data_IF_161613880411
#
_entry.id   IF_161613880411
#
_cell.length_a   1.000
_cell.length_b   1.000
_cell.length_c   1.000
_cell.angle_alpha   90.00
_cell.angle_beta   90.00
_cell.angle_gamma   90.00
#
_symmetry.space_group_name_H-M   'P 1'
#
loop_
_entity.id
_entity.type
_entity.pdbx_description
1 polymer ?
#
# COMPACT_ATOMS: atom_id res chain seq x y z
N UNK A 1 48.12 15.02 -42.18
CA UNK A 1 47.87 13.73 -42.92
C UNK A 1 48.69 12.37 -41.59
N UNK A 2 47.74 11.92 -40.65
CA UNK A 2 48.15 10.34 -40.37
C UNK A 2 46.94 10.04 -40.03
N UNK A 3 45.52 9.64 -40.48
CA UNK A 3 44.84 8.83 -39.48
C UNK A 3 44.95 7.18 -39.50
N UNK A 4 44.64 6.62 -38.01
CA UNK A 4 44.01 5.26 -37.66
C UNK A 4 44.40 5.04 -36.15
N UNK A 5 42.83 4.58 -35.46
CA UNK A 5 42.26 3.82 -36.02
C UNK A 5 42.16 2.82 -34.09
N UNK A 6 41.15 3.12 -34.00
CA UNK A 6 40.10 1.52 -33.15
C UNK A 6 40.75 1.23 -31.45
N UNK A 7 39.60 0.81 -30.82
CA UNK A 7 39.63 0.28 -29.55
C UNK A 7 40.40 0.51 -28.36
N UNK A 8 39.46 0.84 -27.31
CA UNK A 8 37.86 -0.03 -27.26
C UNK A 8 37.55 0.97 -25.80
N UNK A 9 36.31 0.51 -25.86
CA UNK A 9 35.61 0.00 -24.98
C UNK A 9 35.95 0.07 -23.16
N UNK A 10 35.44 0.70 -22.58
CA UNK A 10 35.35 0.71 -21.08
C UNK A 10 34.50 1.29 -19.95
N UNK A 11 33.60 0.36 -19.71
CA UNK A 11 32.87 0.31 -18.17
C UNK A 11 31.87 1.39 -18.32
N UNK A 12 30.62 0.58 -18.32
CA UNK A 12 29.91 0.37 -17.54
C UNK A 12 30.21 0.72 -15.99
N UNK A 13 29.33 2.03 -15.55
CA UNK A 13 29.47 2.42 -14.22
C UNK A 13 27.98 2.13 -13.65
N UNK A 14 27.90 1.06 -12.90
CA UNK A 14 26.59 0.65 -12.13
C UNK A 14 26.29 1.10 -10.86
N UNK A 15 25.47 2.25 -11.29
CA UNK A 15 24.48 2.71 -10.15
C UNK A 15 23.52 1.72 -9.81
N UNK A 16 23.80 0.44 -8.83
CA UNK A 16 23.22 -0.35 -8.75
C UNK A 16 22.60 1.09 -6.94
N UNK A 17 21.62 1.85 -7.28
CA UNK A 17 20.74 2.23 -6.53
C UNK A 17 19.77 1.69 -5.60
N UNK A 18 20.25 0.46 -5.48
CA UNK A 18 18.98 -0.09 -4.82
C UNK A 18 18.99 0.36 -3.04
N UNK A 19 18.31 1.68 -3.00
CA UNK A 19 17.54 2.09 -2.16
C UNK A 19 16.72 1.08 -1.55
N UNK A 20 16.62 0.28 -0.70
CA UNK A 20 16.02 -0.56 0.21
C UNK A 20 15.64 0.67 1.12
N UNK A 21 14.40 1.58 1.14
CA UNK A 21 13.47 2.18 2.28
C UNK A 21 13.12 1.20 2.34
N UNK A 22 13.29 0.76 3.80
CA UNK A 22 12.79 0.60 5.25
C UNK A 22 11.90 1.26 5.76
N UNK A 23 10.82 1.56 5.29
CA UNK A 23 9.73 2.39 6.31
C UNK A 23 9.93 1.84 7.21
N UNK A 24 9.79 2.60 8.41
CA UNK A 24 9.38 3.03 9.98
C UNK A 24 7.67 2.89 9.83
N UNK A 25 6.78 2.37 9.45
CA UNK A 25 5.28 2.22 10.11
C UNK A 25 4.62 2.43 11.46
N UNK A 26 5.09 4.02 11.86
CA UNK A 26 4.27 4.04 12.99
C UNK A 26 3.17 3.62 13.20
N UNK A 27 3.06 2.16 13.99
CA UNK A 27 2.32 1.47 14.22
C UNK A 27 0.85 2.12 15.18
N UNK A 28 0.44 3.10 14.71
CA UNK A 28 -0.81 3.83 15.48
C UNK A 28 -1.65 2.53 16.02
N UNK A 29 -1.83 2.04 16.99
CA UNK A 29 -2.56 0.81 17.57
C UNK A 29 -3.67 2.07 18.27
N UNK A 30 -4.20 1.90 17.25
CA UNK A 30 -5.93 2.79 17.85
C UNK A 30 -7.03 1.56 18.25
N UNK A 31 -6.77 1.34 19.86
CA UNK A 31 -7.45 0.38 20.86
C UNK A 31 -6.66 -0.06 21.52
N UNK A 32 -6.58 0.21 22.51
CA UNK A 32 -5.70 -0.30 23.83
C UNK A 32 -6.87 -0.23 25.26
N UNK A 33 -7.91 -0.49 25.01
CA UNK A 33 -8.60 -0.91 25.74
C UNK A 33 -9.15 -1.92 25.49
N UNK A 34 -8.93 -2.93 26.53
CA UNK A 34 -9.41 -4.17 26.97
C UNK A 34 -10.42 -4.80 25.75
N UNK A 35 -9.64 -5.77 24.36
CA UNK A 35 -10.13 -6.26 23.30
C UNK A 35 -10.99 -7.50 24.23
N UNK A 36 -12.40 -7.32 24.61
CA UNK A 36 -13.16 -8.26 25.00
C UNK A 36 -13.10 -9.85 24.06
N UNK A 37 -12.29 -10.63 24.53
CA UNK A 37 -12.34 -11.99 23.85
C UNK A 37 -13.07 -12.39 22.68
N UNK A 38 -14.46 -11.37 22.41
CA UNK A 38 -15.17 -12.05 21.65
C UNK A 38 -15.72 -10.87 20.61
N UNK A 39 -14.72 -10.11 20.30
CA UNK A 39 -14.67 -8.95 19.21
C UNK A 39 -13.74 -9.32 18.20
N UNK A 40 -14.45 -9.43 16.83
CA UNK A 40 -13.56 -9.96 15.99
C UNK A 40 -12.63 -8.56 15.47
N UNK A 41 -11.20 -9.66 15.31
CA UNK A 41 -9.91 -8.64 14.66
C UNK A 41 -9.94 -9.04 13.40
N UNK A 42 -9.88 -7.83 12.47
CA UNK A 42 -9.67 -7.86 10.93
C UNK A 42 -7.92 -7.19 10.90
N UNK A 43 -7.50 -7.86 9.76
CA UNK A 43 -6.15 -7.49 8.90
C UNK A 43 -6.26 -7.42 7.75
N UNK A 44 -6.34 -5.35 7.23
CA UNK A 44 -6.58 -4.83 6.18
C UNK A 44 -4.86 -4.90 5.26
N UNK A 45 -4.93 -5.49 4.37
CA UNK A 45 -3.34 -5.38 3.80
C UNK A 45 -3.51 -4.42 2.00
N UNK A 46 -2.60 -3.52 1.75
CA UNK A 46 -2.98 -2.99 0.62
C UNK A 46 -1.56 -2.72 0.14
N UNK A 47 -1.81 -3.27 -1.18
CA UNK A 47 -0.67 -2.90 -1.80
C UNK A 47 -0.90 -1.78 -3.30
N UNK A 48 0.10 -0.97 -3.02
CA UNK A 48 0.07 0.49 -3.56
C UNK A 48 0.98 0.41 -4.26
N UNK A 49 0.47 0.30 -6.17
CA UNK A 49 1.71 0.25 -7.36
C UNK A 49 1.59 0.63 -8.25
N UNK A 50 2.43 1.93 -8.58
CA UNK A 50 2.51 2.85 -9.94
C UNK A 50 2.70 2.02 -11.11
N UNK A 51 1.67 2.17 -11.93
CA UNK A 51 1.27 1.63 -13.58
C UNK A 51 1.75 2.68 -14.21
N UNK A 52 2.10 3.58 -13.83
CA UNK A 52 2.06 4.91 -15.25
C UNK A 52 2.80 4.38 -16.41
N UNK A 53 4.21 3.59 -15.97
CA UNK A 53 4.59 3.18 -17.14
C UNK A 53 4.45 1.70 -16.96
N UNK A 54 3.41 0.39 -17.62
CA UNK A 54 3.18 -0.70 -17.69
C UNK A 54 3.65 -1.58 -17.89
N UNK A 55 5.12 -1.07 -18.56
CA UNK A 55 6.30 -2.10 -18.68
C UNK A 55 7.48 -1.90 -17.33
N UNK A 56 6.91 -0.65 -16.87
CA UNK A 56 7.85 -1.00 -15.24
C UNK A 56 7.28 -0.45 -13.95
N UNK A 57 6.07 -1.32 -13.30
CA UNK A 57 5.54 -1.32 -12.06
C UNK A 57 6.46 -0.83 -11.24
N UNK A 58 6.06 -0.14 -10.11
CA UNK A 58 6.59 0.10 -9.14
C UNK A 58 5.67 -0.12 -7.83
N UNK A 59 6.09 -0.74 -7.10
CA UNK A 59 5.26 -0.89 -5.66
C UNK A 59 5.33 0.57 -4.95
N UNK A 60 4.97 1.34 -4.22
CA UNK A 60 5.37 2.58 -3.64
C UNK A 60 4.34 2.63 -2.43
N UNK A 61 3.94 1.50 -1.72
CA UNK A 61 3.28 1.81 -0.32
C UNK A 61 2.89 0.18 -0.21
N UNK A 62 2.94 -0.50 0.82
CA UNK A 62 2.16 -1.52 1.57
C UNK A 62 1.23 -1.41 2.81
N UNK A 63 0.62 -0.21 3.31
CA UNK A 63 -0.03 0.05 4.21
C UNK A 63 -0.50 -1.25 5.07
N UNK A 64 -0.61 -1.57 6.26
CA UNK A 64 -1.33 -2.58 7.11
C UNK A 64 -1.41 -1.95 7.85
N UNK A 65 -3.18 -2.03 8.24
CA UNK A 65 -4.11 -1.71 9.80
C UNK A 65 -4.52 -3.12 10.10
N UNK A 66 -4.96 -3.27 11.58
CA UNK A 66 -6.14 -4.18 12.29
C UNK A 66 -6.81 -3.29 12.42
N UNK A 67 -7.92 -3.36 12.32
CA UNK A 67 -9.93 -2.91 12.48
C UNK A 67 -10.14 -4.00 13.15
N UNK A 68 -11.09 -3.35 14.43
CA UNK A 68 -11.89 -4.01 15.21
C UNK A 68 -13.13 -4.13 14.22
N UNK A 69 -14.39 -4.98 14.38
CA UNK A 69 -15.55 -5.01 13.52
C UNK A 69 -16.79 -3.45 14.16
N UNK A 70 -17.20 -3.17 12.91
CA UNK A 70 -17.51 -1.50 13.48
C UNK A 70 -16.75 -0.34 14.16
N UNK A 71 -15.78 -0.69 14.09
CA UNK A 71 -14.65 0.54 14.24
C UNK A 71 -14.29 0.93 12.66
N UNK A 72 -13.84 2.29 12.70
CA UNK A 72 -12.91 2.98 11.19
C UNK A 72 -11.71 2.90 12.01
N UNK A 73 -10.76 2.36 10.88
CA UNK A 73 -9.49 2.51 11.23
C UNK A 73 -8.80 3.54 9.98
N UNK A 74 -7.82 4.60 10.84
CA UNK A 74 -7.28 5.31 9.77
C UNK A 74 -5.92 4.99 9.45
N UNK A 75 -5.13 5.07 8.30
CA UNK A 75 -3.55 5.37 7.84
C UNK A 75 -3.75 6.58 7.06
N UNK A 76 -2.52 7.41 7.72
CA UNK A 76 -2.18 8.49 6.65
C UNK A 76 -0.58 8.07 6.72
N UNK A 77 -0.05 7.50 5.03
CA UNK A 77 0.71 7.95 5.02
C UNK A 77 1.33 9.00 4.16
N UNK A 78 2.64 9.74 5.23
CA UNK A 78 2.66 11.41 4.73
C UNK A 78 4.36 11.55 4.29
N UNK A 79 4.56 11.94 3.15
CA UNK A 79 5.75 12.58 3.38
C UNK A 79 7.34 11.83 3.06
N UNK A 80 8.15 12.83 2.62
CA UNK A 80 9.45 12.71 1.31
C UNK A 80 9.00 12.47 0.24
N UNK A 81 9.21 13.79 -0.94
CA UNK A 81 9.22 13.51 -2.24
C UNK A 81 7.65 13.91 -2.84
N UNK A 82 6.93 14.63 -2.05
CA UNK A 82 5.55 14.90 -2.72
C UNK A 82 4.30 14.17 -2.99
N UNK A 83 4.51 12.69 -1.85
CA UNK A 83 3.91 11.85 -1.27
C UNK A 83 2.66 11.96 -0.37
N UNK A 84 1.70 11.81 -0.99
CA UNK A 84 0.99 11.39 0.30
C UNK A 84 -0.47 10.05 0.03
N UNK A 85 -0.39 9.14 0.74
CA UNK A 85 -1.60 8.25 0.95
C UNK A 85 -2.55 8.51 2.03
N UNK A 86 -3.70 8.35 1.59
CA UNK A 86 -4.69 8.28 3.10
C UNK A 86 -5.46 7.21 2.77
N UNK A 87 -5.57 5.99 3.62
CA UNK A 87 -6.62 5.05 3.51
C UNK A 87 -7.29 5.02 4.89
N UNK A 88 -8.94 4.87 4.81
CA UNK A 88 -10.07 5.06 5.61
C UNK A 88 -10.32 3.79 5.32
N UNK A 89 -10.72 3.21 6.78
CA UNK A 89 -11.49 1.54 6.54
C UNK A 89 -12.08 1.11 7.17
N UNK A 90 -13.37 0.75 7.21
CA UNK A 90 -14.52 0.40 8.24
C UNK A 90 -14.66 -1.04 8.02
N UNK A 91 -14.89 -2.18 8.87
CA UNK A 91 -15.15 -3.02 8.58
C UNK A 91 -16.67 -3.35 9.42
N UNK A 92 -17.86 -3.96 8.71
CA UNK A 92 -19.22 -3.95 9.08
C UNK A 92 -18.71 -6.04 9.80
N UNK A 93 -19.23 -5.53 10.88
CA UNK A 93 -19.81 -7.11 11.55
C UNK A 93 -20.93 -7.32 11.25
N UNK A 94 -21.97 -7.02 10.77
CA UNK A 94 -23.19 -7.39 10.10
C UNK A 94 -22.49 -8.33 8.72
N UNK A 95 -22.04 -7.77 7.91
CA UNK A 95 -21.93 -8.46 6.76
C UNK A 95 -20.57 -9.07 6.57
N UNK A 96 -19.34 -8.43 7.26
CA UNK A 96 -18.54 -8.91 7.41
C UNK A 96 -17.71 -8.91 6.18
N UNK A 97 -17.80 -7.67 5.67
CA UNK A 97 -17.10 -6.73 4.82
C UNK A 97 -16.27 -5.89 5.23
N UNK A 98 -14.95 -5.52 4.70
CA UNK A 98 -13.98 -4.85 4.86
C UNK A 98 -13.94 -3.69 3.41
N UNK A 99 -14.54 -2.03 4.41
CA UNK A 99 -14.25 -1.39 3.04
C UNK A 99 -13.67 -0.35 3.23
N UNK A 100 -12.86 0.40 2.11
CA UNK A 100 -11.66 1.08 2.54
C UNK A 100 -11.91 2.18 1.39
N UNK A 101 -11.59 3.24 1.89
CA UNK A 101 -11.54 4.77 1.02
C UNK A 101 -10.13 4.70 0.79
N UNK A 102 -10.04 5.04 -0.37
CA UNK A 102 -8.18 5.19 -0.50
C UNK A 102 -8.12 6.76 -1.49
N UNK A 103 -7.10 7.57 -0.84
CA UNK A 103 -6.90 8.80 -1.63
C UNK A 103 -5.01 8.83 -1.78
N UNK A 104 -4.49 9.45 -2.86
CA UNK A 104 -3.49 8.81 -3.39
C UNK A 104 -2.98 10.32 -4.18
N UNK A 105 -1.96 10.89 -3.67
CA UNK A 105 -1.31 11.93 -4.24
C UNK A 105 -0.01 11.69 -4.21
N UNK A 106 0.45 11.85 -5.57
CA UNK A 106 2.16 11.62 -6.04
C UNK A 106 2.69 12.68 -7.24
N UNK A 107 3.08 13.52 -6.36
CA UNK A 107 3.82 15.09 -7.61
C UNK A 107 2.48 15.64 -7.78
N UNK A 108 2.12 15.06 -9.52
CA UNK A 108 0.41 16.60 -9.74
C UNK A 108 0.22 15.02 -10.22
N UNK A 109 -0.23 13.98 -9.93
CA UNK A 109 -0.68 12.96 -9.91
C UNK A 109 -1.64 12.23 -8.80
N UNK A 110 -3.14 12.75 -8.49
CA UNK A 110 -4.04 12.20 -7.93
C UNK A 110 -4.85 10.58 -8.46
N UNK A 111 -5.23 10.37 -7.18
CA UNK A 111 -6.34 8.61 -7.26
C UNK A 111 -6.79 8.78 -6.12
N UNK A 112 -8.17 8.17 -6.16
CA UNK A 112 -8.99 8.40 -5.15
C UNK A 112 -10.10 7.10 -5.78
N UNK A 113 -10.08 6.11 -4.72
CA UNK A 113 -11.32 4.86 -4.69
C UNK A 113 -11.57 4.62 -3.31
N UNK A 114 -12.98 3.71 -3.69
CA UNK A 114 -13.33 2.70 -2.71
C UNK A 114 -13.63 1.36 -3.24
N UNK A 115 -12.99 0.40 -2.21
CA UNK A 115 -12.90 -0.82 -2.39
C UNK A 115 -13.66 -1.21 -1.14
N UNK A 116 -14.93 -2.46 -1.47
CA UNK A 116 -15.73 -3.38 -0.45
C UNK A 116 -15.30 -4.62 -0.71
N UNK A 117 -14.80 -5.42 0.30
CA UNK A 117 -15.11 -7.20 0.12
C UNK A 117 -15.19 -7.97 1.12
N UNK A 118 -15.21 -8.78 0.97
CA UNK A 118 -16.00 -9.91 2.40
C UNK A 118 -14.03 -10.75 2.28
N UNK A 119 -14.26 -10.99 4.29
CA UNK A 119 -12.79 -11.71 4.21
C UNK A 119 -12.48 -12.91 3.51
N UNK A 120 -11.28 -12.98 3.11
CA UNK A 120 -10.37 -13.93 2.66
C UNK A 120 -10.73 -13.42 1.31
N UNK A 121 -11.60 -12.74 0.58
CA UNK A 121 -11.42 -12.01 -0.89
C UNK A 121 -10.28 -10.88 -0.88
N UNK A 122 -9.47 -11.31 -1.91
CA UNK A 122 -8.92 -10.05 -2.37
C UNK A 122 -9.93 -9.17 -3.43
N UNK A 123 -9.55 -7.62 -3.50
CA UNK A 123 -10.24 -6.74 -3.85
C UNK A 123 -9.09 -5.93 -4.87
N UNK A 124 -9.81 -5.05 -5.93
CA UNK A 124 -8.64 -4.18 -6.79
C UNK A 124 -9.83 -3.26 -7.70
N UNK A 125 -8.83 -2.02 -7.20
CA UNK A 125 -9.04 -1.24 -8.19
C UNK A 125 -8.28 -0.53 -8.98
N UNK A 126 -8.21 -0.23 -10.24
CA UNK A 126 -7.28 -0.04 -10.98
C UNK A 126 -7.53 1.84 -11.40
N UNK A 127 -6.75 2.26 -11.33
CA UNK A 127 -7.16 4.09 -11.50
C UNK A 127 -5.98 4.37 -12.74
N UNK A 128 -5.85 5.08 -13.04
CA UNK A 128 -5.13 5.55 -14.09
C UNK A 128 -4.11 5.52 -14.08
N UNK A 129 -3.20 5.70 -12.87
CA UNK A 129 -1.58 5.70 -12.67
C UNK A 129 -1.33 4.88 -11.93
N UNK A 130 -2.57 3.95 -10.97
CA UNK A 130 -2.06 3.33 -9.38
C UNK A 130 -3.00 1.91 -9.77
N UNK A 131 -2.41 0.97 -9.31
CA UNK A 131 -3.25 -0.29 -8.97
C UNK A 131 -2.76 -0.76 -7.84
N UNK A 132 -4.08 -0.92 -6.98
CA UNK A 132 -4.59 -1.13 -5.26
C UNK A 132 -5.37 -2.21 -5.23
N UNK A 133 -4.81 -3.10 -4.45
CA UNK A 133 -5.06 -4.13 -4.40
C UNK A 133 -5.32 -4.48 -2.78
N UNK A 134 -6.48 -4.95 -2.25
CA UNK A 134 -6.72 -5.31 -1.41
C UNK A 134 -7.04 -6.12 -0.63
N UNK A 135 -6.35 -6.48 0.44
CA UNK A 135 -6.51 -8.05 1.10
C UNK A 135 -7.04 -8.02 2.31
N UNK A 136 -8.48 -8.64 2.84
CA UNK A 136 -8.67 -8.43 3.82
C UNK A 136 -9.28 -9.89 4.43
N UNK A 137 -8.62 -9.89 5.71
CA UNK A 137 -8.87 -11.23 6.38
C UNK A 137 -9.30 -11.29 8.03
N UNK A 138 -9.30 -12.05 8.58
CA UNK A 138 -9.50 -12.05 9.59
C UNK A 138 -8.53 -12.42 10.82
N UNK A 139 -8.27 -12.07 11.91
CA UNK A 139 -6.76 -11.72 12.42
C UNK A 139 -7.32 -13.01 13.42
N UNK A 140 -6.14 -14.17 13.10
CA UNK A 140 -6.20 -15.65 13.48
C UNK A 140 -6.39 -14.86 15.12
N UNK A 141 -7.03 -15.39 16.11
CA UNK A 141 -6.85 -15.26 17.60
C UNK A 141 -6.39 -16.79 17.84
N UNK A 142 -5.24 -16.55 18.00
CA UNK A 142 -4.55 -18.25 18.94
C UNK A 142 -4.98 -18.73 20.24
N UNK A 143 -6.44 -19.07 19.83
CA UNK A 143 -6.91 -19.96 21.34
C UNK A 143 -6.03 -20.88 21.93
#
# INVERSE_FOLDING_TARGET
MKLNWLCALTSVLVFAAGCRVTFDTHYQKIGTENIHPNVAQYVLEFQITDVADPANPVRIATPKLMVISDSEGTVSIGELNKQFIEIKAIVSKETREGTAEISIIQNDRRASGKLTTSAGQPAEIRTNNFLITFNFNEAKTDR
#
